data_IF_415726889190
#
_entry.id   IF_415726889190
#
_cell.length_a   1.000
_cell.length_b   1.000
_cell.length_c   1.000
_cell.angle_alpha   90.00
_cell.angle_beta   90.00
_cell.angle_gamma   90.00
#
_symmetry.space_group_name_H-M   'P 1'
#
loop_
_entity.id
_entity.type
_entity.pdbx_description
1 polymer ?
#
# COMPACT_ATOMS: atom_id res chain seq x y z
N UNK A 1 -15.70 16.71 12.01
CA UNK A 1 -15.48 15.42 12.97
C UNK A 1 -16.33 14.23 12.55
N UNK A 2 -17.29 13.95 12.82
CA UNK A 2 -18.35 12.69 12.37
C UNK A 2 -17.20 11.68 11.00
N UNK A 3 -17.40 12.41 9.84
CA UNK A 3 -16.52 11.76 8.80
C UNK A 3 -14.94 11.38 8.81
N UNK A 4 -13.91 12.25 9.60
CA UNK A 4 -12.50 12.08 9.79
C UNK A 4 -12.43 10.91 10.76
N UNK A 5 -13.34 10.54 11.93
CA UNK A 5 -13.69 9.80 12.67
C UNK A 5 -14.19 8.11 12.34
N UNK A 6 -15.13 8.32 11.10
CA UNK A 6 -15.14 7.24 10.81
C UNK A 6 -14.20 6.66 9.55
N UNK A 7 -13.52 7.49 9.32
CA UNK A 7 -12.19 7.58 8.07
C UNK A 7 -11.62 6.57 9.37
N UNK A 8 -11.14 6.88 9.94
CA UNK A 8 -10.02 6.78 10.97
C UNK A 8 -10.26 5.21 11.09
N UNK A 9 -11.32 5.32 11.97
CA UNK A 9 -12.17 3.59 12.83
C UNK A 9 -12.29 2.93 11.24
N UNK A 10 -12.45 2.90 10.49
CA UNK A 10 -12.60 1.96 8.94
C UNK A 10 -10.86 1.46 8.32
N UNK A 11 -9.87 2.63 8.50
CA UNK A 11 -8.88 2.37 8.62
C UNK A 11 -8.06 1.51 9.38
N UNK A 12 -8.15 1.97 10.93
CA UNK A 12 -7.93 0.88 11.81
C UNK A 12 -8.81 -0.37 11.56
N UNK A 13 -9.82 -0.76 11.26
CA UNK A 13 -10.39 -2.04 11.32
C UNK A 13 -9.49 -2.78 10.17
N UNK A 14 -9.65 -1.79 9.01
CA UNK A 14 -8.41 -2.54 7.78
C UNK A 14 -7.59 -3.07 8.13
N UNK A 15 -6.49 -2.22 9.19
CA UNK A 15 -5.53 -2.71 9.68
C UNK A 15 -5.39 -3.83 10.87
N UNK A 16 -6.46 -4.24 11.41
CA UNK A 16 -6.76 -4.83 12.14
C UNK A 16 -6.80 -6.46 11.77
N UNK A 17 -7.76 -6.67 10.30
CA UNK A 17 -8.41 -7.55 9.87
C UNK A 17 -6.83 -8.19 9.04
N UNK A 18 -6.02 -7.07 8.50
CA UNK A 18 -5.31 -7.24 7.20
C UNK A 18 -4.23 -8.00 8.59
N UNK A 19 -3.72 -7.56 9.57
CA UNK A 19 -2.75 -8.41 10.83
C UNK A 19 -3.27 -9.59 11.01
N UNK A 20 -4.17 -9.61 11.50
CA UNK A 20 -4.98 -10.96 11.94
C UNK A 20 -4.55 -12.29 10.40
N UNK A 21 -4.83 -11.33 9.33
CA UNK A 21 -4.25 -12.61 8.24
C UNK A 21 -3.62 -12.57 8.18
N UNK A 22 -2.38 -12.06 8.04
CA UNK A 22 -0.90 -12.18 8.17
C UNK A 22 -0.50 -12.88 8.93
N UNK A 23 -1.03 -13.19 10.27
CA UNK A 23 -0.66 -13.87 11.55
C UNK A 23 -0.94 -14.78 11.37
N UNK A 24 -2.13 -15.45 10.78
CA UNK A 24 -3.02 -16.71 10.36
C UNK A 24 -1.73 -17.21 8.97
N UNK A 25 -1.16 -16.88 8.42
CA UNK A 25 -0.66 -17.07 7.18
C UNK A 25 0.38 -17.63 7.29
N UNK A 26 1.35 -16.64 8.49
CA UNK A 26 2.49 -16.96 8.27
C UNK A 26 2.79 -18.04 9.68
N UNK A 27 1.69 -18.38 10.18
CA UNK A 27 1.69 -19.70 10.97
C UNK A 27 1.28 -20.78 9.91
N UNK A 28 0.89 -21.08 8.75
CA UNK A 28 0.99 -21.85 8.21
C UNK A 28 1.96 -22.26 7.21
N UNK A 29 2.56 -23.81 7.24
CA UNK A 29 3.55 -24.14 6.09
C UNK A 29 2.57 -25.35 5.34
N UNK A 30 2.99 -24.88 3.75
CA UNK A 30 3.64 -23.86 2.98
C UNK A 30 2.90 -22.53 3.28
N UNK A 31 3.83 -21.54 3.38
CA UNK A 31 3.54 -20.31 3.22
C UNK A 31 2.27 -19.86 2.33
N UNK A 32 1.31 -19.36 2.13
CA UNK A 32 -0.01 -19.10 1.28
C UNK A 32 0.24 -17.83 0.54
N UNK A 33 1.54 -17.55 -0.06
CA UNK A 33 2.02 -16.42 -1.07
C UNK A 33 0.84 -15.84 -1.93
N UNK A 34 0.15 -15.87 -2.37
CA UNK A 34 -1.36 -15.40 -2.87
C UNK A 34 -2.21 -14.44 -1.90
N UNK A 35 -2.35 -15.36 -0.48
CA UNK A 35 -2.85 -13.88 0.05
C UNK A 35 -2.33 -13.56 1.17
N UNK A 36 -1.09 -13.43 1.42
CA UNK A 36 0.33 -12.44 1.53
C UNK A 36 -0.24 -11.57 0.66
N UNK A 37 0.40 -11.44 -1.04
CA UNK A 37 0.04 -10.78 -1.98
C UNK A 37 -0.95 -9.33 -1.79
N UNK A 38 -2.05 -10.04 -1.77
CA UNK A 38 -3.22 -9.59 -1.64
C UNK A 38 -3.40 -8.70 0.02
N UNK A 39 -2.58 -9.21 0.98
CA UNK A 39 -2.65 -8.43 1.78
C UNK A 39 -1.88 -7.10 1.90
N UNK A 40 -0.80 -7.41 1.61
CA UNK A 40 0.04 -6.08 1.26
C UNK A 40 -0.35 -5.22 0.20
N UNK A 41 -1.00 -5.42 -0.62
CA UNK A 41 -1.96 -5.04 -1.74
C UNK A 41 -3.00 -3.81 -0.77
N UNK A 42 -3.69 -4.36 -0.09
CA UNK A 42 -4.50 -4.11 1.15
C UNK A 42 -3.80 -2.66 1.68
N UNK A 43 -2.79 -3.19 2.40
CA UNK A 43 -1.87 -2.45 3.35
C UNK A 43 -1.52 -1.18 2.60
N UNK A 44 -1.08 -1.10 1.74
CA UNK A 44 -0.93 -0.10 0.40
C UNK A 44 -1.82 0.71 -0.34
N UNK A 45 -3.41 0.50 0.14
CA UNK A 45 -4.60 1.47 -0.43
C UNK A 45 -4.49 2.17 1.21
N UNK A 46 -4.62 1.22 1.94
CA UNK A 46 -4.76 1.88 3.47
C UNK A 46 -3.67 3.18 3.56
N UNK A 47 -2.78 2.53 3.27
CA UNK A 47 -1.35 3.77 3.91
C UNK A 47 -1.25 5.15 2.62
N UNK A 48 -1.90 4.89 1.40
CA UNK A 48 -1.95 5.83 0.47
C UNK A 48 -3.66 6.79 1.07
N UNK A 49 -4.26 6.02 1.32
CA UNK A 49 -6.01 6.68 1.98
C UNK A 49 -5.39 7.63 3.19
N UNK A 50 -4.02 7.71 3.91
CA UNK A 50 -3.56 7.83 5.32
C UNK A 50 -2.36 9.20 4.88
N UNK A 51 -2.47 9.46 3.18
CA UNK A 51 -1.12 9.93 2.73
C UNK A 51 0.20 9.33 2.92
N UNK A 52 0.42 8.54 3.54
CA UNK A 52 1.36 7.46 3.93
C UNK A 52 1.86 7.30 2.05
N UNK A 53 2.83 7.64 1.64
CA UNK A 53 3.02 7.45 0.44
C UNK A 53 4.23 6.45 0.25
N UNK A 54 5.27 6.98 0.93
CA UNK A 54 6.18 5.75 1.09
C UNK A 54 6.17 4.65 1.31
N UNK A 55 5.53 4.47 2.59
CA UNK A 55 4.75 3.31 3.09
C UNK A 55 4.02 2.31 2.39
N UNK A 56 3.57 3.29 1.57
CA UNK A 56 2.07 2.66 -0.02
C UNK A 56 3.14 2.23 -0.76
N UNK A 57 4.15 2.62 -1.49
CA UNK A 57 5.27 2.01 -2.11
C UNK A 57 5.51 0.95 -1.68
N UNK A 58 6.21 1.05 -0.59
CA UNK A 58 6.73 -0.21 -0.22
C UNK A 58 5.63 -1.44 -0.04
N UNK A 59 4.55 -1.41 0.42
CA UNK A 59 3.35 -2.43 0.75
C UNK A 59 3.15 -2.87 -0.73
N UNK A 60 3.35 -2.13 -1.90
CA UNK A 60 2.52 -2.44 -3.14
C UNK A 60 4.10 -2.91 -3.70
N UNK A 61 5.34 -3.13 -3.56
CA UNK A 61 6.15 -3.77 -3.94
C UNK A 61 6.26 -5.00 -3.17
N UNK A 62 5.78 -5.17 -1.82
CA UNK A 62 6.16 -6.36 -1.06
C UNK A 62 4.52 -7.53 -2.33
N UNK A 63 3.76 -6.45 -2.41
CA UNK A 63 2.31 -7.40 -2.84
C UNK A 63 3.01 -8.00 -4.31
N UNK A 64 3.82 -7.23 -5.08
CA UNK A 64 4.52 -7.65 -6.44
C UNK A 64 5.61 -8.81 -6.26
N UNK A 65 5.85 -8.74 -5.07
CA UNK A 65 7.24 -10.06 -5.22
C UNK A 65 6.21 -10.96 -4.52
N UNK A 66 5.42 -11.03 -3.74
CA UNK A 66 4.85 -12.31 -3.10
C UNK A 66 3.91 -12.55 -4.35
N UNK A 67 3.27 -12.19 -5.02
CA UNK A 67 2.83 -12.54 -6.25
C UNK A 67 3.66 -13.41 -7.50
N UNK A 68 4.54 -13.00 -7.25
CA UNK A 68 6.19 -13.82 -7.75
C UNK A 68 6.55 -15.06 -7.79
N UNK A 69 6.28 -15.02 -6.11
CA UNK A 69 6.35 -16.08 -4.98
C UNK A 69 5.38 -17.01 -5.64
N UNK A 70 4.12 -16.71 -5.48
CA UNK A 70 3.35 -17.78 -5.70
C UNK A 70 3.11 -18.41 -6.81
N UNK A 71 4.23 -17.91 -7.53
CA UNK A 71 4.36 -18.40 -9.42
C UNK A 71 3.47 -17.59 -10.51
N UNK A 72 3.09 -16.72 -9.70
CA UNK A 72 2.12 -16.01 -11.62
C UNK A 72 2.97 -15.14 -11.72
N UNK A 73 3.10 -15.38 -12.95
CA UNK A 73 3.32 -14.66 -14.16
C UNK A 73 3.13 -13.56 -14.61
N UNK A 74 4.07 -12.63 -15.34
CA UNK A 74 3.85 -10.81 -15.64
C UNK A 74 2.21 -10.72 -16.23
N UNK A 75 1.44 -11.93 -16.84
CA UNK A 75 -0.11 -11.67 -17.44
C UNK A 75 -0.73 -11.76 -16.69
N UNK A 76 -0.30 -12.37 -15.19
CA UNK A 76 -1.39 -12.69 -14.60
C UNK A 76 -2.00 -11.29 -14.03
N UNK A 77 -4.03 -11.31 -14.36
CA UNK A 77 -4.05 -9.92 -13.55
C UNK A 77 -3.78 -9.49 -12.64
N UNK A 78 -3.62 -10.28 -11.46
CA UNK A 78 -3.31 -9.68 -10.19
C UNK A 78 -1.94 -8.87 -10.21
N UNK A 79 -0.76 -9.40 -10.72
CA UNK A 79 0.29 -8.77 -11.57
C UNK A 79 0.12 -7.75 -11.72
N UNK A 80 -0.23 -7.77 -12.81
CA UNK A 80 -0.64 -6.28 -13.64
C UNK A 80 -1.52 -5.48 -12.57
N UNK A 81 -2.50 -5.94 -11.85
CA UNK A 81 -2.86 -5.06 -10.83
C UNK A 81 -1.65 -4.23 -9.66
N UNK A 82 -0.75 -5.22 -9.20
CA UNK A 82 -0.28 -4.93 -8.30
C UNK A 82 0.87 -4.00 -8.85
N UNK A 83 1.42 -4.37 -10.37
CA UNK A 83 2.06 -2.90 -11.00
C UNK A 83 1.82 -1.40 -10.96
N UNK A 84 0.50 -1.68 -11.73
CA UNK A 84 -0.49 -0.29 -11.29
C UNK A 84 -0.74 0.47 -10.08
N UNK A 85 -0.90 -0.34 -8.81
CA UNK A 85 -0.83 0.28 -7.58
C UNK A 85 0.73 0.96 -7.52
N UNK A 86 2.11 -0.07 -7.60
CA UNK A 86 2.92 0.75 -7.20
C UNK A 86 3.14 1.77 -8.19
N UNK A 87 2.76 2.18 -9.79
CA UNK A 87 2.74 3.59 -10.51
C UNK A 87 1.90 4.25 -9.87
N UNK A 88 0.75 4.38 -9.37
CA UNK A 88 0.13 4.92 -8.64
C UNK A 88 0.54 5.69 -7.60
N UNK A 89 1.43 4.85 -6.34
CA UNK A 89 1.89 4.88 -5.70
C UNK A 89 3.25 5.76 -5.77
N UNK A 90 3.86 5.38 -6.77
CA UNK A 90 5.24 6.38 -7.39
C UNK A 90 4.62 8.06 -8.00
N UNK A 91 3.66 7.90 -8.78
CA UNK A 91 3.18 9.43 -8.73
C UNK A 91 2.59 10.01 -7.60
N UNK A 92 1.78 9.54 -6.73
CA UNK A 92 1.66 10.14 -5.15
C UNK A 92 2.98 10.82 -4.91
N UNK A 93 4.12 9.87 -4.69
CA UNK A 93 5.10 10.54 -3.74
C UNK A 93 5.72 11.30 -4.96
N UNK A 94 6.07 11.42 -6.04
CA UNK A 94 6.46 12.43 -6.78
C UNK A 94 5.39 13.68 -6.37
N UNK A 95 4.44 13.78 -6.84
CA UNK A 95 3.34 15.00 -7.18
C UNK A 95 3.40 15.37 -5.21
N UNK A 96 3.96 14.68 -4.17
CA UNK A 96 3.94 15.17 -2.82
C UNK A 96 5.32 15.80 -2.84
N UNK A 97 6.34 15.04 -2.83
CA UNK A 97 7.57 15.75 -3.09
C UNK A 97 7.62 17.13 -3.89
N UNK A 98 6.63 17.20 -5.15
CA UNK A 98 7.14 18.77 -5.61
C UNK A 98 6.79 19.63 -5.30
N UNK A 99 5.22 19.21 -4.40
CA UNK A 99 4.08 20.54 -3.72
C UNK A 99 5.69 20.92 -2.38
N UNK A 100 5.52 19.95 -1.78
CA UNK A 100 6.96 20.09 -0.16
C UNK A 100 7.63 21.21 -0.84
N UNK A 101 8.44 20.55 -1.94
CA UNK A 101 9.71 21.58 -2.73
C UNK A 101 8.76 22.96 -3.33
N UNK A 102 7.73 23.05 -3.78
CA UNK A 102 6.92 24.44 -3.83
C UNK A 102 6.98 25.42 -2.51
N UNK A 103 6.48 24.82 -2.06
CA UNK A 103 6.04 25.44 -0.64
C UNK A 103 7.24 25.89 0.12
N UNK A 104 8.43 25.34 0.11
CA UNK A 104 9.85 25.92 0.62
C UNK A 104 10.31 27.27 0.17
N UNK A 105 10.40 27.05 -1.15
CA UNK A 105 10.48 27.85 -2.16
C UNK A 105 9.56 29.44 -1.56
N UNK A 106 8.61 29.48 -1.18
CA UNK A 106 7.57 30.12 -1.22
C UNK A 106 7.89 31.11 0.46
N UNK A 107 8.23 30.06 1.11
CA UNK A 107 8.53 30.18 2.38
C UNK A 107 9.99 31.43 2.68
N UNK A 108 10.69 31.22 1.91
CA UNK A 108 12.21 31.80 1.52
C UNK A 108 11.88 32.68 0.98
N UNK A 109 10.95 33.57 0.17
CA UNK A 109 10.36 34.29 -0.58
C UNK A 109 9.77 35.90 0.05
N UNK A 110 9.32 35.38 1.52
CA UNK A 110 9.02 36.40 2.59
C UNK A 110 9.55 36.54 3.73
#
# INVERSE_FOLDING_TARGET
LALCYANTKQHEEALHYISESLAIERAQIPLNYVTLAVCYNNFGVVRTLREEHEEALQCFEQALEYGRQAGLDDNHPDIKMYRASVATADMNLLYFDQQNKDLHQCEEQY
#
